data_IF_878685164826
#
_entry.id   IF_878685164826
#
_cell.length_a   1.000
_cell.length_b   1.000
_cell.length_c   1.000
_cell.angle_alpha   90.00
_cell.angle_beta   90.00
_cell.angle_gamma   90.00
#
_symmetry.space_group_name_H-M   'P 1'
#
loop_
_entity.id
_entity.type
_entity.pdbx_description
1 polymer ?
#
# COMPACT_ATOMS: atom_id res chain seq x y z
N UNK A 1 4.20 -8.61 -56.17
CA UNK A 1 5.67 -8.30 -55.93
C UNK A 1 6.41 -7.85 -56.86
N UNK A 2 6.48 -6.36 -56.06
CA UNK A 2 7.84 -6.07 -57.16
C UNK A 2 7.14 -5.19 -58.28
N UNK A 3 7.56 -3.76 -58.76
CA UNK A 3 8.70 -2.52 -57.91
C UNK A 3 8.70 -1.45 -58.14
N UNK A 4 9.18 -0.61 -57.31
CA UNK A 4 8.72 0.89 -57.13
C UNK A 4 9.37 1.52 -57.94
N UNK A 5 8.66 2.65 -58.56
CA UNK A 5 8.96 3.82 -59.79
C UNK A 5 9.62 4.74 -59.26
N UNK A 6 10.97 4.28 -59.26
CA UNK A 6 12.56 4.86 -59.51
C UNK A 6 11.74 6.35 -59.80
N UNK A 7 12.28 7.08 -59.21
CA UNK A 7 11.75 9.28 -59.55
C UNK A 7 13.34 9.12 -60.53
N UNK A 8 13.64 8.64 -61.35
CA UNK A 8 15.05 9.34 -62.04
C UNK A 8 15.33 10.97 -61.76
N UNK A 9 15.69 11.50 -60.61
CA UNK A 9 16.09 12.68 -60.69
C UNK A 9 16.76 12.91 -62.06
N UNK A 10 15.76 14.15 -62.73
CA UNK A 10 16.63 14.97 -64.01
C UNK A 10 17.89 15.46 -63.60
N UNK A 11 18.87 15.32 -64.12
CA UNK A 11 19.69 16.38 -63.96
C UNK A 11 19.54 17.38 -65.26
N UNK A 12 18.85 18.49 -64.52
CA UNK A 12 18.66 19.51 -65.53
C UNK A 12 19.82 20.56 -66.03
N UNK A 13 20.39 19.96 -67.23
CA UNK A 13 21.52 20.94 -67.34
C UNK A 13 21.29 21.83 -67.85
N UNK A 14 21.08 23.25 -67.14
CA UNK A 14 20.98 24.17 -67.79
C UNK A 14 22.42 24.99 -69.05
N UNK A 15 22.01 25.18 -69.94
CA UNK A 15 22.65 25.70 -71.00
C UNK A 15 23.31 26.82 -70.88
N UNK A 16 24.43 26.45 -70.74
CA UNK A 16 25.61 28.06 -70.59
C UNK A 16 24.96 28.64 -71.80
N UNK A 17 24.14 30.11 -71.80
CA UNK A 17 23.97 30.91 -72.90
C UNK A 17 26.07 31.54 -72.47
N UNK A 18 26.46 30.80 -74.04
CA UNK A 18 27.68 31.90 -74.76
C UNK A 18 26.40 33.24 -75.34
N UNK A 19 26.32 34.25 -74.38
CA UNK A 19 25.86 35.35 -74.84
C UNK A 19 27.42 35.84 -75.42
N UNK A 20 27.86 36.79 -76.59
CA UNK A 20 28.62 37.34 -76.98
C UNK A 20 29.18 38.75 -75.96
N UNK A 21 30.19 38.70 -76.09
CA UNK A 21 31.15 39.79 -74.99
C UNK A 21 30.42 41.27 -75.66
N UNK A 22 29.87 41.94 -74.95
CA UNK A 22 29.85 43.64 -74.43
C UNK A 22 30.07 43.32 -73.06
N UNK A 23 31.37 44.02 -72.46
CA UNK A 23 32.02 43.97 -71.03
C UNK A 23 30.75 45.07 -70.06
N UNK A 24 29.70 44.48 -70.05
CA UNK A 24 29.28 45.10 -68.73
C UNK A 24 29.81 45.06 -67.81
N UNK A 25 30.30 45.60 -66.75
CA UNK A 25 31.06 45.25 -65.57
C UNK A 25 30.20 44.80 -64.57
N UNK A 26 30.61 43.24 -65.02
CA UNK A 26 29.98 42.25 -63.63
C UNK A 26 30.21 42.34 -61.84
N UNK A 27 29.45 43.37 -61.69
CA UNK A 27 29.34 43.58 -60.36
C UNK A 27 29.09 41.94 -59.53
N UNK A 28 30.58 41.84 -59.30
CA UNK A 28 30.78 40.47 -58.69
C UNK A 28 29.66 40.57 -57.48
N UNK A 29 28.97 39.36 -56.86
CA UNK A 29 27.94 39.31 -56.27
C UNK A 29 28.07 39.61 -55.04
N UNK A 30 28.68 40.74 -54.29
CA UNK A 30 29.50 40.63 -52.81
C UNK A 30 28.35 40.53 -51.71
N UNK A 31 27.45 40.48 -52.07
CA UNK A 31 26.40 40.27 -51.17
C UNK A 31 25.45 39.15 -50.77
N UNK A 32 25.82 38.13 -51.66
CA UNK A 32 25.10 36.91 -51.29
C UNK A 32 25.09 36.46 -49.31
N UNK A 33 26.92 36.13 -49.49
CA UNK A 33 27.25 35.54 -48.43
C UNK A 33 26.76 36.36 -47.25
N UNK A 34 27.23 37.83 -47.34
CA UNK A 34 26.89 38.89 -46.22
C UNK A 34 25.44 39.30 -46.22
N UNK A 35 24.51 39.37 -46.65
CA UNK A 35 22.89 39.04 -46.79
C UNK A 35 22.62 37.98 -45.85
N UNK A 36 23.64 36.86 -46.60
CA UNK A 36 23.52 35.52 -45.87
C UNK A 36 23.40 35.16 -44.43
N UNK A 37 24.45 35.95 -43.53
CA UNK A 37 25.30 36.06 -42.38
C UNK A 37 23.68 36.74 -41.23
N UNK A 38 23.24 38.35 -42.11
CA UNK A 38 22.51 38.89 -41.70
C UNK A 38 21.11 38.24 -41.62
N UNK A 39 20.70 37.76 -42.66
CA UNK A 39 19.61 36.94 -42.18
C UNK A 39 19.37 35.66 -41.72
N UNK A 40 20.62 34.79 -41.39
CA UNK A 40 20.98 34.09 -40.35
C UNK A 40 21.08 34.56 -39.13
N UNK A 41 21.36 35.58 -38.75
CA UNK A 41 21.56 35.70 -37.52
C UNK A 41 20.12 36.33 -36.33
N UNK A 42 19.47 37.24 -38.25
CA UNK A 42 18.12 37.59 -38.13
C UNK A 42 17.37 36.64 -37.47
N UNK A 43 17.18 35.16 -38.47
CA UNK A 43 16.34 34.41 -38.38
C UNK A 43 16.60 33.29 -37.13
N UNK A 44 18.26 33.07 -37.13
CA UNK A 44 19.02 32.22 -35.44
C UNK A 44 18.02 33.07 -34.22
N UNK A 45 17.99 34.45 -34.45
CA UNK A 45 17.69 35.06 -33.09
C UNK A 45 16.51 35.18 -32.77
N UNK A 46 15.77 34.82 -33.84
CA UNK A 46 13.93 34.51 -34.42
C UNK A 46 14.00 32.97 -33.13
N UNK A 47 14.43 32.22 -33.78
CA UNK A 47 14.40 30.79 -33.89
C UNK A 47 14.80 30.31 -32.26
N UNK A 48 16.21 30.84 -31.86
CA UNK A 48 16.58 30.91 -30.18
C UNK A 48 15.32 31.44 -29.23
N UNK A 49 15.42 32.35 -29.93
CA UNK A 49 14.16 33.36 -28.84
C UNK A 49 13.05 32.53 -28.48
N UNK A 50 12.64 32.09 -29.82
CA UNK A 50 11.31 30.72 -29.81
C UNK A 50 11.58 29.24 -29.32
N UNK A 51 12.45 29.38 -29.17
CA UNK A 51 12.97 27.93 -28.33
C UNK A 51 13.24 28.15 -27.21
N UNK A 52 14.03 29.22 -26.34
CA UNK A 52 13.68 30.07 -25.47
C UNK A 52 12.24 30.19 -24.96
N UNK A 53 11.50 30.66 -25.66
CA UNK A 53 10.38 30.82 -25.25
C UNK A 53 9.49 29.04 -25.12
N UNK A 54 9.87 28.49 -25.48
CA UNK A 54 9.15 26.66 -25.60
C UNK A 54 10.16 26.15 -24.17
N UNK A 55 11.25 26.82 -23.90
CA UNK A 55 11.78 26.01 -22.74
C UNK A 55 11.16 26.69 -21.15
N UNK A 56 10.51 27.34 -21.71
CA UNK A 56 9.86 28.78 -20.23
C UNK A 56 8.46 27.63 -19.92
N UNK A 57 7.80 26.86 -20.64
CA UNK A 57 6.70 26.32 -20.56
C UNK A 57 7.38 25.22 -19.70
N UNK A 58 7.88 24.17 -20.27
CA UNK A 58 8.20 22.92 -19.41
C UNK A 58 8.93 23.56 -18.23
N UNK A 59 9.81 24.07 -18.08
CA UNK A 59 10.03 24.63 -16.49
C UNK A 59 8.77 25.04 -15.84
N UNK A 60 8.20 26.06 -16.23
CA UNK A 60 7.04 26.38 -15.34
C UNK A 60 5.60 24.79 -15.63
N UNK A 61 5.59 23.78 -16.17
CA UNK A 61 4.86 22.36 -16.21
C UNK A 61 5.37 21.81 -15.24
N UNK A 62 7.00 21.60 -15.13
CA UNK A 62 7.63 20.78 -14.18
C UNK A 62 7.53 21.76 -12.52
N UNK A 63 7.49 23.00 -12.61
CA UNK A 63 6.98 23.84 -11.51
C UNK A 63 5.68 23.60 -10.72
N UNK A 64 4.81 23.56 -11.85
CA UNK A 64 3.54 23.24 -11.14
C UNK A 64 3.61 21.40 -10.93
N UNK A 65 3.95 21.13 -11.51
CA UNK A 65 4.21 19.38 -10.97
C UNK A 65 5.06 18.56 -10.25
N UNK A 66 5.85 19.89 -9.54
CA UNK A 66 6.34 19.90 -8.01
C UNK A 66 5.49 20.66 -7.16
N UNK A 67 5.06 21.41 -7.45
CA UNK A 67 3.95 21.89 -6.35
C UNK A 67 2.71 21.06 -6.31
N UNK A 68 2.38 20.10 -6.88
CA UNK A 68 1.22 18.93 -6.95
C UNK A 68 2.15 18.01 -6.20
N UNK A 69 3.31 17.64 -6.32
CA UNK A 69 4.06 16.84 -5.74
C UNK A 69 4.06 16.81 -4.12
N UNK A 70 4.73 18.06 -3.76
CA UNK A 70 4.49 18.57 -2.69
C UNK A 70 3.27 19.07 -1.85
N UNK A 71 2.24 19.09 -2.44
CA UNK A 71 0.70 19.15 -1.94
C UNK A 71 0.38 17.48 -1.32
N UNK A 72 0.64 16.07 -2.52
CA UNK A 72 0.68 15.06 -2.71
C UNK A 72 0.94 14.34 -1.59
N UNK A 73 3.01 14.58 -1.51
CA UNK A 73 3.50 13.92 -0.59
C UNK A 73 3.10 14.39 1.06
N UNK A 74 2.57 15.70 1.20
CA UNK A 74 2.48 15.99 2.37
C UNK A 74 0.65 15.49 3.01
N UNK A 75 0.07 15.26 1.92
CA UNK A 75 -1.26 14.92 2.31
C UNK A 75 -1.07 13.40 2.41
N UNK A 76 -0.25 12.44 1.95
CA UNK A 76 0.16 11.20 1.81
C UNK A 76 1.15 10.90 3.57
N UNK A 77 2.00 12.22 3.74
CA UNK A 77 2.81 11.98 5.06
C UNK A 77 1.44 11.95 6.09
N UNK A 78 0.55 13.12 5.96
CA UNK A 78 -0.47 13.00 6.88
C UNK A 78 -1.15 11.85 7.28
N UNK A 79 -2.16 11.39 5.90
CA UNK A 79 -1.99 9.61 6.15
C UNK A 79 -1.36 8.80 7.07
N UNK A 80 0.04 8.66 6.44
CA UNK A 80 0.61 7.48 6.98
C UNK A 80 0.93 8.11 8.93
N UNK A 81 1.08 9.13 8.93
CA UNK A 81 0.63 9.95 10.43
C UNK A 81 -0.19 9.62 11.05
N UNK A 82 -1.31 9.63 10.56
CA UNK A 82 -2.87 8.78 10.69
C UNK A 82 -3.06 7.63 10.98
N UNK A 83 -1.96 6.59 10.66
CA UNK A 83 -2.14 5.70 10.45
C UNK A 83 -0.87 4.98 11.32
N UNK A 84 0.10 5.37 11.89
CA UNK A 84 0.80 4.87 12.88
C UNK A 84 0.57 5.46 13.94
N UNK A 85 -0.24 6.32 14.53
CA UNK A 85 -1.18 6.58 15.40
C UNK A 85 -2.19 6.14 15.52
N UNK A 86 -2.72 5.12 14.83
CA UNK A 86 -3.73 3.97 14.93
C UNK A 86 -3.21 2.58 15.24
N UNK A 87 -1.68 2.20 14.83
CA UNK A 87 -0.98 1.40 15.23
C UNK A 87 -1.09 1.60 16.71
N UNK A 88 -0.18 2.65 17.05
CA UNK A 88 -0.21 2.60 18.49
C UNK A 88 -0.42 2.87 19.22
N UNK A 89 -2.20 2.90 19.13
CA UNK A 89 -3.45 2.63 19.79
C UNK A 89 -4.20 1.38 19.84
N UNK A 90 -3.79 0.85 18.78
CA UNK A 90 -4.43 -0.67 18.84
C UNK A 90 -3.34 -1.78 19.68
N UNK A 91 -1.92 -1.47 19.20
CA UNK A 91 -0.73 -2.10 20.02
C UNK A 91 -1.09 -1.54 21.77
N UNK A 92 -1.40 -0.53 22.01
CA UNK A 92 -1.80 -0.49 23.68
C UNK A 92 -2.84 -1.05 23.74
N UNK A 93 -3.82 -1.03 23.05
CA UNK A 93 -5.44 -1.60 23.37
C UNK A 93 -4.71 -3.23 23.40
N UNK A 94 -3.98 -4.12 22.59
CA UNK A 94 -4.14 -5.36 22.60
C UNK A 94 -2.76 -5.61 23.60
N UNK A 95 -2.20 -4.32 24.25
CA UNK A 95 -0.93 -4.69 25.16
C UNK A 95 -1.94 -4.77 26.44
N UNK A 96 -3.26 -3.85 27.00
CA UNK A 96 -4.03 -4.21 28.26
C UNK A 96 -5.26 -5.13 27.67
N UNK A 97 -5.11 -5.13 26.35
CA UNK A 97 -6.30 -6.54 26.23
C UNK A 97 -5.60 -7.88 26.72
N UNK A 98 -4.30 -8.15 26.13
CA UNK A 98 -3.46 -9.02 26.61
C UNK A 98 -3.17 -9.31 27.86
N UNK A 99 -3.15 -7.76 29.04
CA UNK A 99 -3.18 -8.34 29.88
C UNK A 99 -4.43 -8.36 31.19
N UNK A 100 -5.54 -8.35 30.34
CA UNK A 100 -7.01 -8.68 31.03
C UNK A 100 -7.56 -9.68 30.35
N UNK A 101 -7.13 -10.14 29.36
CA UNK A 101 -8.03 -11.28 28.26
C UNK A 101 -7.14 -12.54 28.78
N UNK A 102 -8.46 -13.37 29.49
CA UNK A 102 -8.04 -14.81 30.29
C UNK A 102 -7.39 -15.81 29.16
N UNK A 103 -5.74 -15.38 29.43
CA UNK A 103 -5.38 -16.47 28.67
C UNK A 103 -5.60 -18.15 29.23
N UNK A 104 -5.39 -18.72 27.92
CA UNK A 104 -6.03 -20.38 27.57
C UNK A 104 -5.46 -21.05 28.58
N UNK A 105 -4.43 -20.27 29.30
CA UNK A 105 -3.69 -21.19 31.05
C UNK A 105 -4.94 -20.93 32.16
N UNK A 106 -5.28 -19.68 32.25
CA UNK A 106 -6.40 -19.27 32.74
C UNK A 106 -7.82 -20.05 33.03
N UNK A 107 -8.24 -20.21 31.68
CA UNK A 107 -9.62 -21.39 31.17
C UNK A 107 -9.17 -22.68 31.46
N UNK A 108 -7.48 -23.26 31.58
CA UNK A 108 -7.11 -24.41 32.44
C UNK A 108 -7.39 -24.75 33.86
N UNK A 109 -7.04 -23.63 34.37
CA UNK A 109 -6.98 -23.89 35.62
C UNK A 109 -8.12 -23.23 36.42
N UNK A 110 -9.08 -22.87 35.51
CA UNK A 110 -10.52 -22.82 36.11
C UNK A 110 -11.45 -24.10 35.79
N UNK A 111 -10.94 -24.47 34.76
CA UNK A 111 -11.40 -25.94 34.25
C UNK A 111 -11.00 -27.04 35.35
N UNK A 112 -10.07 -26.90 35.59
CA UNK A 112 -9.41 -27.97 36.96
C UNK A 112 -9.70 -27.96 38.60
N UNK A 113 -10.41 -26.53 38.38
CA UNK A 113 -10.80 -26.14 39.43
C UNK A 113 -12.29 -26.62 39.62
N UNK A 114 -13.29 -26.52 38.66
CA UNK A 114 -14.67 -26.88 38.85
C UNK A 114 -14.84 -28.34 38.61
N UNK A 115 -13.43 -28.68 37.93
CA UNK A 115 -13.49 -30.36 38.18
C UNK A 115 -13.38 -30.73 39.56
N UNK A 116 -12.88 -30.32 40.21
CA UNK A 116 -11.70 -30.51 41.20
C UNK A 116 -13.13 -30.18 42.41
N UNK A 117 -13.89 -29.45 41.99
CA UNK A 117 -15.35 -29.22 43.14
C UNK A 117 -16.55 -29.88 42.61
N UNK A 118 -16.74 -30.39 41.20
CA UNK A 118 -17.37 -31.25 41.19
C UNK A 118 -17.56 -32.72 41.86
N UNK A 119 -16.17 -33.26 41.55
CA UNK A 119 -15.49 -34.54 42.06
C UNK A 119 -15.73 -34.28 43.76
N UNK A 120 -15.14 -33.60 44.16
CA UNK A 120 -15.50 -33.34 46.09
C UNK A 120 -16.88 -33.19 46.19
N UNK A 121 -18.05 -32.16 45.66
CA UNK A 121 -19.24 -32.64 45.75
C UNK A 121 -19.90 -34.11 45.31
N UNK A 122 -19.50 -35.09 44.89
CA UNK A 122 -19.51 -35.97 43.93
C UNK A 122 -19.42 -37.13 45.72
N UNK A 123 -17.90 -36.72 45.73
CA UNK A 123 -17.45 -37.75 46.73
C UNK A 123 -18.59 -37.35 48.22
N UNK A 124 -18.90 -35.86 48.52
CA UNK A 124 -19.57 -35.76 50.04
C UNK A 124 -21.24 -36.52 49.73
N UNK A 125 -21.31 -36.30 48.06
CA UNK A 125 -23.04 -36.91 47.96
C UNK A 125 -23.32 -38.47 48.24
N UNK A 126 -22.09 -39.22 47.89
CA UNK A 126 -21.69 -40.57 48.06
C UNK A 126 -21.47 -40.84 49.35
N UNK A 127 -20.39 -40.29 50.31
CA UNK A 127 -20.66 -40.49 51.89
C UNK A 127 -21.83 -39.77 52.54
N UNK A 128 -22.51 -39.07 52.38
CA UNK A 128 -24.39 -39.04 52.83
C UNK A 128 -24.73 -40.20 52.46
N UNK A 129 -25.22 -40.66 51.30
CA UNK A 129 -26.07 -41.61 50.65
C UNK A 129 -25.54 -42.98 51.88
N UNK A 130 -24.07 -43.07 52.49
CA UNK A 130 -23.27 -44.59 52.68
C UNK A 130 -23.50 -43.65 54.59
N UNK A 131 -23.59 -42.98 54.75
CA UNK A 131 -24.35 -42.49 56.25
C UNK A 131 -26.17 -42.87 56.35
N UNK A 132 -26.60 -42.56 55.68
CA UNK A 132 -27.83 -42.90 55.78
C UNK A 132 -27.96 -44.32 55.24
N UNK A 133 -27.47 -45.19 54.73
CA UNK A 133 -27.72 -46.81 54.56
C UNK A 133 -27.66 -47.09 55.72
N UNK A 134 -25.90 -46.64 56.60
CA UNK A 134 -25.21 -47.17 57.86
C UNK A 134 -27.04 -47.00 58.91
N UNK A 135 -27.41 -45.96 59.39
CA UNK A 135 -28.69 -45.65 59.72
C UNK A 135 -29.93 -46.58 59.84
N UNK A 136 -30.02 -46.49 58.30
CA UNK A 136 -31.07 -47.30 58.07
C UNK A 136 -30.86 -48.80 58.44
N UNK A 137 -29.56 -49.31 58.19
CA UNK A 137 -28.84 -50.43 58.54
C UNK A 137 -29.45 -50.95 60.20
N UNK A 138 -28.82 -49.99 60.81
CA UNK A 138 -28.82 -49.92 62.46
C UNK A 138 -30.38 -50.07 62.73
N UNK A 139 -31.04 -48.67 62.47
CA UNK A 139 -32.50 -49.10 62.60
C UNK A 139 -33.58 -50.57 62.37
N UNK A 140 -33.04 -51.11 61.45
CA UNK A 140 -33.08 -52.51 61.53
C UNK A 140 -32.87 -53.85 62.10
N UNK A 141 -31.69 -53.80 62.45
CA UNK A 141 -30.92 -54.44 63.25
C UNK A 141 -31.64 -54.34 64.74
N UNK A 142 -31.49 -53.41 65.24
CA UNK A 142 -32.82 -52.31 66.49
C UNK A 142 -33.96 -53.26 66.45
N UNK A 143 -34.55 -53.27 65.39
CA UNK A 143 -36.55 -53.31 65.06
C UNK A 143 -36.20 -55.04 65.31
N UNK A 144 -35.33 -55.48 64.55
CA UNK A 144 -35.11 -57.00 64.83
C UNK A 144 -34.46 -57.64 66.06
N UNK A 145 -34.02 -57.05 66.53
CA UNK A 145 -33.52 -57.30 67.99
C UNK A 145 -34.98 -57.05 68.89
N UNK A 146 -35.43 -55.81 68.58
CA UNK A 146 -36.72 -55.30 70.22
C UNK A 146 -37.83 -56.18 69.84
N UNK A 147 -38.14 -57.12 68.37
CA UNK A 147 -38.98 -58.20 68.00
C UNK A 147 -38.55 -59.22 69.14
N UNK A 148 -37.17 -59.43 69.12
CA UNK A 148 -37.26 -61.07 69.85
C UNK A 148 -37.08 -61.02 71.45
N UNK A 149 -36.78 -59.65 72.39
CA UNK A 149 -37.16 -59.88 73.27
C UNK A 149 -38.43 -59.48 73.95
N UNK A 150 -39.33 -59.37 72.71
CA UNK A 150 -40.70 -59.11 73.62
C UNK A 150 -41.67 -60.79 73.26
N UNK A 151 -41.30 -61.25 73.30
CA UNK A 151 -41.63 -63.03 73.12
C UNK A 151 -41.14 -63.79 73.63
N UNK A 152 -40.73 -63.99 74.59
CA UNK A 152 -39.95 -64.47 75.84
C UNK A 152 -40.42 -64.28 76.72
#
# INVERSE_FOLDING_TARGET
MSFAAVARRAFSTSRARLSDTVAVPVRRPIGGVRGGIIGFLAGFSVAAGFSAYQLLEEYKLASAALQTSIEQLQANTEKVSAHIGRIEKVESELKTLASTASTKEETSKLRAELKKAHDTLHLEALDLKAHVWGIQQDLHAFSKSGNSSSRT
#
